data_IF_950098945507
#
_entry.id   IF_950098945507
#
_cell.length_a   1.000
_cell.length_b   1.000
_cell.length_c   1.000
_cell.angle_alpha   90.00
_cell.angle_beta   90.00
_cell.angle_gamma   90.00
#
_symmetry.space_group_name_H-M   'P 1'
#
loop_
_entity.id
_entity.type
_entity.pdbx_description
1 polymer ?
#
# COMPACT_ATOMS: atom_id res chain seq x y z
N UNK A 1 -6.08 14.12 15.53
CA UNK A 1 -5.31 12.93 14.57
C UNK A 1 -5.88 12.57 13.12
N UNK A 2 -7.09 11.49 13.50
CA UNK A 2 -7.77 11.03 12.47
C UNK A 2 -8.12 11.75 11.20
N UNK A 3 -8.68 13.16 11.31
CA UNK A 3 -8.87 14.14 10.77
C UNK A 3 -7.56 14.72 9.83
N UNK A 4 -6.63 15.00 10.62
CA UNK A 4 -5.33 14.91 9.45
C UNK A 4 -4.83 14.20 8.88
N UNK A 5 -4.89 12.96 9.50
CA UNK A 5 -4.95 11.22 8.30
C UNK A 5 -5.29 11.52 6.73
N UNK A 6 -6.83 11.91 7.33
CA UNK A 6 -7.63 11.94 6.08
C UNK A 6 -7.80 13.02 5.24
N UNK A 7 -7.23 13.80 5.74
CA UNK A 7 -7.51 15.17 4.90
C UNK A 7 -6.42 15.53 4.20
N UNK A 8 -4.79 14.55 4.80
CA UNK A 8 -3.77 15.06 4.28
C UNK A 8 -4.06 13.67 2.70
N UNK A 9 -4.44 12.56 3.24
CA UNK A 9 -4.42 11.39 2.19
C UNK A 9 -5.57 11.42 1.43
N UNK A 10 -6.27 12.57 1.50
CA UNK A 10 -7.23 12.92 0.13
C UNK A 10 -6.42 13.98 -0.73
N UNK A 11 -5.71 15.05 0.39
CA UNK A 11 -4.14 15.59 -0.83
C UNK A 11 -3.61 14.66 -1.63
N UNK A 12 -3.14 13.90 -0.81
CA UNK A 12 -2.13 13.35 -1.79
C UNK A 12 -2.89 12.35 -3.14
N UNK A 13 -3.86 11.99 -2.94
CA UNK A 13 -4.82 11.11 -3.57
C UNK A 13 -5.12 12.05 -4.98
N UNK A 14 -5.43 13.46 -4.19
CA UNK A 14 -5.93 14.33 -5.46
C UNK A 14 -7.25 14.19 -5.79
N UNK A 15 -7.92 15.15 -6.35
CA UNK A 15 -9.41 14.79 -7.33
C UNK A 15 -9.55 13.24 -8.16
N UNK A 16 -8.83 13.16 -9.09
CA UNK A 16 -8.90 12.39 -10.05
C UNK A 16 -7.78 12.05 -10.75
N UNK A 17 -7.58 10.72 -11.71
CA UNK A 17 -6.56 10.55 -12.18
C UNK A 17 -6.77 10.73 -13.95
N UNK A 18 -5.60 11.54 -14.02
CA UNK A 18 -5.83 11.56 -15.82
C UNK A 18 -5.05 11.22 -16.61
N UNK A 19 -5.23 10.92 -17.57
CA UNK A 19 -4.18 10.58 -18.38
C UNK A 19 -3.57 11.48 -19.32
N UNK A 20 -2.50 11.85 -19.19
CA UNK A 20 -1.76 12.93 -20.26
C UNK A 20 -2.10 12.95 -21.67
N UNK A 21 -2.44 14.26 -21.88
CA UNK A 21 -2.98 14.47 -23.58
C UNK A 21 -1.36 14.78 -24.49
N UNK A 22 -0.54 14.58 -23.78
CA UNK A 22 0.88 14.64 -24.78
C UNK A 22 1.26 13.62 -26.34
N UNK A 23 0.64 12.29 -25.24
CA UNK A 23 0.63 11.00 -26.59
C UNK A 23 -0.25 10.93 -26.68
N UNK A 24 -0.76 11.07 -28.00
CA UNK A 24 -1.76 10.94 -28.63
C UNK A 24 -1.75 9.94 -29.87
N UNK A 25 -0.45 8.91 -30.15
CA UNK A 25 -0.02 7.80 -30.69
C UNK A 25 -0.92 6.92 -30.72
N UNK A 26 -1.16 6.27 -29.49
CA UNK A 26 -1.81 4.95 -29.45
C UNK A 26 -2.90 5.37 -28.39
N UNK A 27 -3.85 5.32 -29.23
CA UNK A 27 -5.30 5.22 -28.87
C UNK A 27 -5.94 4.19 -28.19
N UNK A 28 -5.19 2.81 -28.76
CA UNK A 28 -5.56 1.51 -28.59
C UNK A 28 -5.13 1.58 -26.58
N UNK A 29 -3.68 1.86 -26.41
CA UNK A 29 -3.13 1.73 -25.26
C UNK A 29 -3.54 2.81 -24.08
N UNK A 30 -4.33 4.14 -24.96
CA UNK A 30 -4.85 4.59 -24.29
C UNK A 30 -6.47 4.36 -23.44
N UNK A 31 -7.16 3.73 -24.46
CA UNK A 31 -8.70 2.84 -23.72
C UNK A 31 -8.02 1.71 -23.03
N UNK A 32 -7.04 1.18 -22.82
CA UNK A 32 -6.95 0.85 -22.06
C UNK A 32 -6.29 0.76 -20.84
N UNK A 33 -5.81 1.89 -20.74
CA UNK A 33 -5.43 2.44 -19.72
C UNK A 33 -6.42 2.98 -18.83
N UNK A 34 -7.44 3.91 -19.64
CA UNK A 34 -8.08 4.26 -18.91
C UNK A 34 -9.13 3.13 -18.77
N UNK A 35 -9.64 1.83 -19.05
CA UNK A 35 -10.38 0.73 -18.20
C UNK A 35 -10.00 -0.05 -17.28
N UNK A 36 -8.53 0.23 -17.25
CA UNK A 36 -7.82 -0.35 -16.19
C UNK A 36 -7.85 1.35 -15.18
N UNK A 37 -7.97 2.52 -15.14
CA UNK A 37 -7.73 3.45 -14.16
C UNK A 37 -9.62 3.49 -13.63
N UNK A 38 -10.19 2.70 -14.49
CA UNK A 38 -11.80 3.09 -14.02
C UNK A 38 -12.09 2.10 -12.98
N UNK A 39 -11.36 0.82 -13.58
CA UNK A 39 -11.49 -0.47 -13.11
C UNK A 39 -10.13 -1.47 -12.37
N UNK A 40 -9.55 -0.94 -11.45
CA UNK A 40 -8.48 -1.81 -10.99
C UNK A 40 -9.00 -2.99 -10.48
N UNK A 41 -9.92 -2.93 -10.30
CA UNK A 41 -9.97 -4.91 -9.66
C UNK A 41 -11.44 -4.91 -9.55
N UNK A 42 -11.86 -5.79 -9.45
CA UNK A 42 -13.62 -6.32 -9.75
C UNK A 42 -14.30 -5.06 -8.67
N UNK A 43 -14.22 -4.43 -7.92
CA UNK A 43 -14.62 -3.32 -7.20
C UNK A 43 -14.23 -1.64 -6.78
N UNK A 44 -13.37 -1.69 -7.48
CA UNK A 44 -12.59 -0.66 -6.80
C UNK A 44 -12.05 0.76 -8.50
N UNK A 45 -12.29 1.34 -8.40
CA UNK A 45 -11.62 2.23 -9.23
C UNK A 45 -9.64 2.57 -9.36
N UNK A 46 -8.73 2.72 -9.85
CA UNK A 46 -7.23 3.14 -9.28
C UNK A 46 -7.24 4.12 -8.45
N UNK A 47 -8.58 5.01 -8.52
CA UNK A 47 -8.09 6.18 -8.35
C UNK A 47 -8.50 5.91 -6.21
N UNK A 48 -9.67 4.87 -6.08
CA UNK A 48 -9.82 4.37 -5.05
C UNK A 48 -8.97 3.64 -4.39
N UNK A 49 -8.14 3.05 -4.88
CA UNK A 49 -7.37 1.96 -4.33
C UNK A 49 -6.32 2.87 -3.97
N UNK A 50 -5.87 4.65 -4.40
CA UNK A 50 -4.76 4.94 -4.41
C UNK A 50 -4.97 5.86 -3.06
N UNK A 51 -6.47 6.44 -2.77
CA UNK A 51 -6.50 7.18 -1.48
C UNK A 51 -6.52 5.96 -0.33
N UNK A 52 -7.00 4.77 -0.39
CA UNK A 52 -6.32 3.74 0.58
C UNK A 52 -4.95 3.91 0.50
N UNK A 53 -4.03 4.07 -0.64
CA UNK A 53 -2.98 3.64 -0.75
C UNK A 53 -2.14 4.68 0.63
N UNK A 54 -2.20 6.31 0.41
CA UNK A 54 -1.94 7.68 0.62
C UNK A 54 -2.71 7.66 2.33
N UNK A 55 -3.70 6.74 2.43
CA UNK A 55 -4.14 6.39 3.56
C UNK A 55 -3.39 6.01 4.54
N UNK A 56 -3.01 4.96 4.12
CA UNK A 56 -1.92 3.89 4.60
C UNK A 56 -0.27 4.47 5.12
N UNK A 57 0.21 5.14 4.43
CA UNK A 57 1.53 5.79 3.90
C UNK A 57 1.49 6.84 4.84
N UNK A 58 0.53 7.53 4.74
CA UNK A 58 0.52 8.90 5.60
C UNK A 58 0.34 8.12 7.56
N UNK A 59 -0.95 7.05 7.61
CA UNK A 59 -0.71 6.57 8.85
C UNK A 59 0.96 5.97 9.50
N UNK A 60 0.77 4.81 8.56
CA UNK A 60 1.95 4.09 8.89
C UNK A 60 2.93 3.93 8.37
N UNK A 61 3.14 4.82 7.64
CA UNK A 61 4.81 5.20 7.00
C UNK A 61 4.55 4.52 5.70
N UNK A 62 3.83 3.21 5.28
CA UNK A 62 4.10 2.62 4.88
C UNK A 62 2.38 2.22 3.26
N UNK A 63 2.48 1.34 2.87
CA UNK A 63 1.59 0.76 1.56
C UNK A 63 1.26 -0.60 1.55
N UNK A 64 0.87 -1.16 1.23
CA UNK A 64 1.02 -2.78 0.52
C UNK A 64 -0.16 -2.97 -0.31
N UNK A 65 -0.15 -3.06 -1.80
CA UNK A 65 -0.46 -3.26 -2.91
C UNK A 65 -0.43 -4.94 -3.42
N UNK A 66 -1.84 -5.63 -3.85
CA UNK A 66 -1.77 -7.65 -4.04
C UNK A 66 -1.95 -7.04 -5.55
N UNK A 67 -0.78 -7.03 -6.08
CA UNK A 67 -0.69 -7.18 -8.02
C UNK A 67 -1.00 -8.60 -8.29
N UNK A 68 -1.99 -8.09 -8.95
CA UNK A 68 -2.52 -9.77 -9.84
C UNK A 68 -1.80 -9.55 -11.28
N UNK A 69 -1.32 -10.64 -11.67
CA UNK A 69 -0.85 -10.92 -12.90
C UNK A 69 -1.87 -11.60 -13.74
N UNK A 70 -1.48 -11.09 -15.43
CA UNK A 70 -2.85 -11.78 -16.02
C UNK A 70 -2.16 -13.06 -16.06
N UNK A 71 -3.45 -14.28 -16.83
CA UNK A 71 -3.13 -15.33 -17.18
C UNK A 71 -1.48 -15.90 -17.53
N UNK A 72 -1.46 -15.14 -18.53
CA UNK A 72 -0.36 -15.18 -19.52
C UNK A 72 1.01 -14.55 -18.71
N UNK A 73 1.04 -13.99 -17.83
CA UNK A 73 1.70 -13.36 -17.32
C UNK A 73 2.72 -12.04 -17.97
N UNK A 74 1.58 -11.57 -18.83
CA UNK A 74 2.25 -10.32 -19.57
C UNK A 74 2.00 -9.28 -18.99
N UNK A 75 0.72 -8.89 -18.42
CA UNK A 75 0.62 -7.56 -17.98
C UNK A 75 -0.17 -7.44 -16.60
N UNK A 76 0.06 -6.81 -15.91
CA UNK A 76 -1.11 -6.41 -14.68
C UNK A 76 -2.44 -6.43 -15.23
N UNK A 77 -3.35 -7.72 -14.42
CA UNK A 77 -4.28 -7.63 -14.65
C UNK A 77 -5.23 -6.75 -13.55
N UNK A 78 -5.01 -6.75 -12.25
CA UNK A 78 -5.96 -6.20 -10.79
C UNK A 78 -4.72 -5.87 -10.44
N UNK A 79 -5.13 -4.69 -9.58
CA UNK A 79 -4.35 -4.24 -8.02
C UNK A 79 -5.50 -4.02 -7.17
N UNK A 80 -5.14 -4.39 -5.95
CA UNK A 80 -5.63 -4.62 -4.73
C UNK A 80 -5.02 -4.04 -3.60
N UNK A 81 -5.79 -3.11 -3.28
CA UNK A 81 -5.32 -2.33 -1.45
C UNK A 81 -4.87 -3.37 -0.51
N UNK A 82 -3.66 -3.60 -0.16
CA UNK A 82 -3.93 -4.56 1.46
C UNK A 82 -3.78 -3.74 2.89
N UNK A 83 -4.39 -3.86 3.78
CA UNK A 83 -4.18 -2.78 4.74
C UNK A 83 -2.74 -3.13 5.41
N UNK A 84 -2.16 -2.52 5.51
CA UNK A 84 -0.47 -2.92 6.20
C UNK A 84 -0.08 -3.46 7.77
N UNK A 85 -1.68 -3.72 8.31
CA UNK A 85 -1.23 -3.94 9.52
C UNK A 85 -1.70 -5.52 9.75
N UNK A 86 -1.59 -5.90 8.32
CA UNK A 86 -1.81 -7.28 8.08
C UNK A 86 -0.70 -8.13 6.93
N UNK A 87 0.15 -7.00 6.91
CA UNK A 87 1.53 -7.75 6.14
C UNK A 87 3.03 -7.87 7.29
N UNK A 88 3.24 -8.81 7.19
CA UNK A 88 4.26 -9.19 7.79
C UNK A 88 5.98 -9.74 6.86
N UNK A 89 6.63 -9.01 6.77
CA UNK A 89 7.98 -9.62 5.75
C UNK A 89 8.59 -10.48 6.88
N UNK A 90 8.65 -11.46 5.39
CA UNK A 90 9.58 -12.80 5.29
C UNK A 90 11.11 -12.41 6.04
N UNK A 91 11.63 -13.38 6.31
CA UNK A 91 12.82 -12.76 6.61
C UNK A 91 13.93 -12.51 5.82
N UNK A 92 14.43 -11.24 5.84
CA UNK A 92 15.29 -11.03 4.65
C UNK A 92 16.82 -11.81 4.36
N UNK A 93 16.79 -11.56 3.04
CA UNK A 93 17.76 -13.05 2.30
C UNK A 93 19.53 -12.03 3.14
N UNK A 94 20.41 -12.63 2.84
CA UNK A 94 22.34 -11.63 3.28
C UNK A 94 22.05 -10.68 2.50
N UNK A 95 21.50 -10.27 1.69
CA UNK A 95 21.81 -9.29 0.87
C UNK A 95 20.56 -7.83 1.55
N UNK A 96 19.88 -8.67 2.64
CA UNK A 96 18.85 -7.34 3.28
C UNK A 96 17.42 -7.26 2.38
N UNK A 97 17.46 -8.15 1.46
CA UNK A 97 16.12 -8.00 1.08
C UNK A 97 15.07 -8.60 1.13
N UNK A 98 14.36 -8.09 1.01
CA UNK A 98 12.39 -9.37 1.55
C UNK A 98 12.20 -9.54 0.36
N UNK A 99 11.97 -11.47 0.27
CA UNK A 99 11.42 -12.12 -0.56
C UNK A 99 10.13 -11.90 -0.96
N UNK A 100 9.40 -11.95 0.35
CA UNK A 100 7.89 -12.10 0.39
C UNK A 100 7.54 -11.42 1.55
N UNK A 101 6.24 -11.80 1.56
CA UNK A 101 5.12 -11.25 2.69
C UNK A 101 4.08 -12.53 3.41
N UNK A 102 4.08 -12.47 4.57
CA UNK A 102 3.05 -12.95 5.30
C UNK A 102 1.81 -12.33 5.37
N UNK A 103 0.85 -12.99 4.78
CA UNK A 103 -0.52 -11.86 5.37
C UNK A 103 -1.36 -12.82 6.04
N UNK A 104 -2.20 -11.86 7.04
CA UNK A 104 -3.57 -12.86 8.38
C UNK A 104 -4.18 -11.81 8.23
N UNK A 105 -5.54 -12.43 8.44
CA UNK A 105 -6.42 -11.57 8.75
C UNK A 105 -6.56 -10.83 10.46
N UNK A 106 -5.99 -11.68 11.24
CA UNK A 106 -5.49 -11.61 12.37
C UNK A 106 -4.33 -12.29 12.89
N UNK A 107 -3.20 -11.36 13.19
CA UNK A 107 -1.88 -11.84 13.64
C UNK A 107 -2.24 -11.97 15.57
N UNK A 108 -3.26 -11.82 16.00
CA UNK A 108 -3.15 -12.28 17.44
C UNK A 108 -3.92 -13.73 17.57
N UNK A 109 -4.60 -14.15 16.36
CA UNK A 109 -5.43 -15.59 16.53
C UNK A 109 -5.03 -16.52 15.40
N UNK A 110 -3.29 -16.51 14.74
CA UNK A 110 -2.71 -17.12 13.88
C UNK A 110 -2.93 -18.36 13.65
N UNK A 111 -3.87 -18.99 14.59
CA UNK A 111 -4.20 -20.70 15.01
C UNK A 111 -5.57 -20.91 13.99
N UNK A 112 -6.69 -19.69 14.09
CA UNK A 112 -7.41 -19.59 13.38
C UNK A 112 -7.18 -19.00 12.10
N UNK A 113 -6.71 -18.12 11.94
CA UNK A 113 -6.74 -16.90 10.78
C UNK A 113 -4.96 -17.24 10.52
N UNK A 114 -4.57 -18.67 9.57
CA UNK A 114 -3.37 -18.81 9.09
C UNK A 114 -2.55 -17.91 8.32
N UNK A 115 -1.13 -17.21 8.46
CA UNK A 115 -0.65 -16.45 7.85
C UNK A 115 -0.28 -17.29 6.70
N UNK A 116 -0.49 -16.78 5.36
CA UNK A 116 -0.05 -17.43 4.38
C UNK A 116 0.81 -16.26 3.42
N UNK A 117 1.75 -16.88 2.41
CA UNK A 117 2.95 -16.18 2.39
C UNK A 117 2.79 -15.61 0.39
N UNK A 118 3.48 -14.83 0.33
CA UNK A 118 3.08 -14.09 -1.03
C UNK A 118 3.97 -13.71 -1.34
N UNK A 119 5.21 -13.49 -2.67
CA UNK A 119 6.23 -13.54 -2.61
C UNK A 119 6.45 -11.92 -2.95
N UNK A 120 7.27 -11.10 -2.90
CA UNK A 120 7.39 -9.52 -3.47
C UNK A 120 7.41 -9.41 -4.75
N UNK A 121 6.76 -8.39 -4.78
CA UNK A 121 6.59 -7.71 -6.67
C UNK A 121 8.25 -7.62 -6.94
N UNK A 122 7.91 -8.12 -8.17
CA UNK A 122 9.49 -8.40 -9.04
C UNK A 122 8.69 -8.41 -10.72
N UNK A 123 9.38 -7.43 -11.46
CA UNK A 123 8.66 -7.52 -13.02
C UNK A 123 9.35 -8.48 -13.34
N UNK A 124 10.48 -9.04 -13.55
CA UNK A 124 11.31 -9.61 -14.34
C UNK A 124 10.73 -11.31 -13.48
N UNK A 125 10.34 -11.80 -12.70
CA UNK A 125 9.86 -12.50 -12.36
C UNK A 125 8.63 -12.97 -11.69
N UNK A 126 7.39 -13.18 -12.98
CA UNK A 126 6.01 -13.19 -12.86
C UNK A 126 5.33 -14.55 -12.66
N UNK A 127 6.25 -15.82 -11.90
CA UNK A 127 5.82 -16.89 -11.81
C UNK A 127 4.45 -16.99 -10.89
N UNK A 128 4.55 -16.62 -10.30
CA UNK A 128 3.62 -16.57 -9.13
C UNK A 128 2.17 -15.44 -9.38
N UNK A 129 0.99 -15.97 -9.29
CA UNK A 129 -0.26 -15.27 -10.01
C UNK A 129 0.10 -13.54 -9.46
N UNK A 130 0.09 -13.80 -7.77
CA UNK A 130 -0.10 -13.00 -7.09
C UNK A 130 1.14 -11.84 -6.65
N UNK A 131 1.65 -11.16 -6.20
CA UNK A 131 2.64 -10.70 -5.35
C UNK A 131 2.36 -9.12 -4.95
N UNK A 132 2.92 -9.47 -3.88
CA UNK A 132 3.20 -8.21 -2.81
C UNK A 132 3.89 -7.05 -3.25
N UNK A 133 3.86 -5.45 -3.47
CA UNK A 133 4.15 -4.31 -3.43
C UNK A 133 4.13 -3.52 -2.35
N UNK A 134 5.53 -4.23 -1.43
CA UNK A 134 5.63 -3.38 0.19
C UNK A 134 6.17 -2.21 -0.25
N UNK A 135 5.96 -0.78 0.09
CA UNK A 135 6.89 0.22 0.35
C UNK A 135 6.49 1.14 1.37
N UNK A 136 6.88 2.45 1.47
CA UNK A 136 7.21 3.34 2.57
C UNK A 136 7.80 4.50 2.64
N UNK A 137 8.47 5.22 3.52
CA UNK A 137 9.13 6.26 3.88
C UNK A 137 10.46 5.49 4.54
N UNK A 138 11.24 6.16 4.00
CA UNK A 138 12.52 5.59 4.00
C UNK A 138 12.71 6.09 5.81
N UNK A 139 13.13 5.19 6.65
CA UNK A 139 13.93 5.42 8.62
C UNK A 139 14.64 4.83 8.52
N UNK A 140 15.92 5.41 9.00
CA UNK A 140 17.12 5.02 8.96
C UNK A 140 16.88 3.72 10.09
N UNK A 141 17.69 2.70 9.86
CA UNK A 141 17.95 1.87 11.09
C UNK A 141 16.72 0.82 10.83
N UNK A 142 15.44 0.78 9.80
CA UNK A 142 14.83 0.07 9.69
C UNK A 142 14.55 -0.78 8.72
N UNK A 143 14.82 -1.61 8.41
CA UNK A 143 16.09 -2.67 6.79
C UNK A 143 14.29 -2.88 6.29
N UNK A 144 13.20 -3.32 7.11
CA UNK A 144 12.19 -4.49 6.79
C UNK A 144 10.89 -3.54 6.52
N UNK A 145 10.75 -2.66 7.72
CA UNK A 145 9.29 -2.29 8.25
C UNK A 145 10.05 -0.55 7.89
N UNK A 146 8.59 0.40 7.80
CA UNK A 146 8.02 1.64 7.85
C UNK A 146 7.78 2.43 8.88
N UNK A 147 8.19 3.26 9.35
CA UNK A 147 7.66 4.27 10.33
C UNK A 147 7.10 5.65 9.95
N UNK A 148 5.42 6.16 10.22
CA UNK A 148 5.16 7.05 9.96
C UNK A 148 6.48 8.44 10.29
N UNK A 149 5.65 9.68 9.51
CA UNK A 149 6.34 10.43 9.46
C UNK A 149 5.83 11.26 11.50
N UNK A 150 4.54 11.52 11.42
CA UNK A 150 4.06 11.70 12.91
C UNK A 150 4.53 11.26 13.45
N UNK A 151 5.85 9.84 13.68
CA UNK A 151 5.93 9.49 14.94
C UNK A 151 7.01 10.50 16.11
N UNK A 152 7.24 11.00 15.41
CA UNK A 152 8.78 12.37 16.00
C UNK A 152 7.67 13.31 16.64
N UNK A 153 6.62 13.03 16.50
CA UNK A 153 5.67 14.41 17.18
C UNK A 153 4.70 13.22 18.31
N UNK A 154 5.11 12.08 18.80
CA UNK A 154 4.30 11.35 19.15
C UNK A 154 4.09 11.74 20.74
N UNK A 155 5.03 12.51 21.42
CA UNK A 155 5.39 12.49 22.87
C UNK A 155 4.40 13.60 22.97
N UNK A 156 4.65 14.82 21.47
CA UNK A 156 3.52 16.21 22.09
C UNK A 156 2.22 15.68 22.27
N UNK A 157 1.79 14.75 20.87
CA UNK A 157 0.37 14.50 20.92
C UNK A 157 0.27 13.73 22.27
N UNK A 158 1.30 13.25 23.00
CA UNK A 158 0.44 12.57 24.36
C UNK A 158 0.48 13.40 25.43
N UNK A 159 1.22 14.51 25.37
CA UNK A 159 1.21 15.69 26.28
C UNK A 159 0.11 16.31 26.13
N UNK A 160 -0.44 16.84 24.65
CA UNK A 160 -1.59 17.34 24.60
C UNK A 160 -2.82 16.57 25.13
N UNK A 161 -3.00 15.44 24.96
CA UNK A 161 -3.90 14.37 25.31
C UNK A 161 -4.31 14.48 26.82
N UNK A 162 -2.91 14.50 27.75
CA UNK A 162 -3.06 14.52 28.80
C UNK A 162 -3.85 16.07 29.18
N UNK A 163 -2.83 17.44 29.00
CA UNK A 163 -3.37 18.30 29.10
C UNK A 163 -5.02 18.09 28.99
N UNK A 164 -5.68 17.79 28.21
CA UNK A 164 -6.88 17.67 28.03
C UNK A 164 -7.49 16.93 28.68
N UNK A 165 -7.48 15.92 29.51
CA UNK A 165 -7.32 14.91 30.54
C UNK A 165 -8.00 15.59 31.91
N UNK A 166 -7.23 16.40 32.00
CA UNK A 166 -6.46 17.20 33.51
C UNK A 166 -7.80 18.61 33.54
N UNK A 167 -8.02 18.77 32.07
CA UNK A 167 -8.75 20.26 32.26
C UNK A 167 -10.38 19.92 31.81
N UNK A 168 -10.75 18.48 32.32
CA UNK A 168 -12.18 18.15 31.83
C UNK A 168 -12.23 16.75 33.70
#
# INVERSE_FOLDING_TARGET
TAAIVNSTAEMIAGENLIISDEDDRDLEARVKLQNFMDRANGNESLHEVLKKVAFDFKLQGAFALNIVWSKDRTQIAEIYHVDVSKVRCARPDELGKTPGYYISADWTNTRQNKPYYVPAFNTNDRTSPNQIMYAGLYSPNMNSYYSADWVSCANWALIDSRISEYHL
#
